data_IF_242276723191
#
_entry.id   IF_242276723191
#
_cell.length_a   1.000
_cell.length_b   1.000
_cell.length_c   1.000
_cell.angle_alpha   90.00
_cell.angle_beta   90.00
_cell.angle_gamma   90.00
#
_symmetry.space_group_name_H-M   'P 1'
#
loop_
_entity.id
_entity.type
_entity.pdbx_description
1 polymer ?
#
# COMPACT_ATOMS: atom_id res chain seq x y z
N UNK A 1 -2.90 26.28 9.64
CA UNK A 1 -3.55 24.50 9.69
C UNK A 1 -3.73 24.59 7.61
N UNK A 2 -2.87 23.73 7.15
CA UNK A 2 -2.52 23.51 6.11
C UNK A 2 -3.15 22.04 5.83
N UNK A 3 -4.58 22.20 5.40
CA UNK A 3 -5.76 21.15 5.88
C UNK A 3 -6.12 19.84 4.39
N UNK A 4 -5.36 20.84 3.67
CA UNK A 4 -5.96 20.14 2.02
C UNK A 4 -4.61 18.92 2.11
N UNK A 5 -2.95 19.12 2.33
CA UNK A 5 -2.34 18.19 2.16
C UNK A 5 -2.37 17.35 3.07
N UNK A 6 -2.91 17.50 4.42
CA UNK A 6 -3.23 15.89 5.27
C UNK A 6 -3.83 15.61 4.74
N UNK A 7 -5.26 16.18 4.12
CA UNK A 7 -6.09 15.25 3.65
C UNK A 7 -6.19 14.27 2.57
N UNK A 8 -5.26 14.81 1.25
CA UNK A 8 -4.60 13.97 0.81
C UNK A 8 -3.86 12.67 1.21
N UNK A 9 -3.15 13.00 2.21
CA UNK A 9 -2.27 11.79 3.30
C UNK A 9 -3.90 10.99 3.62
N UNK A 10 -4.39 11.20 4.34
CA UNK A 10 -5.78 10.19 5.06
C UNK A 10 -6.94 9.75 3.71
N UNK A 11 -6.35 10.54 2.83
CA UNK A 11 -7.47 9.82 1.44
C UNK A 11 -6.74 8.45 1.07
N UNK A 12 -5.61 8.90 0.68
CA UNK A 12 -4.73 7.97 -0.10
C UNK A 12 -4.97 6.36 1.02
N UNK A 13 -4.65 6.60 2.64
CA UNK A 13 -4.57 5.92 3.39
C UNK A 13 -5.97 4.98 3.59
N UNK A 14 -7.14 6.03 3.06
CA UNK A 14 -8.27 5.08 3.32
C UNK A 14 -8.53 3.98 1.93
N UNK A 15 -7.77 4.86 0.70
CA UNK A 15 -7.58 3.97 -0.67
C UNK A 15 -6.81 2.84 -0.10
N UNK A 16 -5.87 2.89 0.88
CA UNK A 16 -4.52 1.30 0.51
C UNK A 16 -5.49 0.56 1.85
N UNK A 17 -6.51 0.64 2.31
CA UNK A 17 -7.25 0.36 3.48
C UNK A 17 -8.31 -0.54 2.82
N UNK A 18 -9.06 0.13 1.98
CA UNK A 18 -10.01 -0.43 0.90
C UNK A 18 -9.36 -1.36 -0.09
N UNK A 19 -8.45 -0.96 -0.55
CA UNK A 19 -7.52 -2.27 -1.53
C UNK A 19 -7.12 -3.81 -0.39
N UNK A 20 -6.44 -3.64 0.26
CA UNK A 20 -7.12 -4.60 1.35
C UNK A 20 -7.40 -5.41 1.66
N UNK A 21 -8.86 -4.88 1.84
CA UNK A 21 -9.97 -5.54 2.12
C UNK A 21 -10.46 -6.32 0.96
N UNK A 22 -10.12 -5.42 -0.17
CA UNK A 22 -10.73 -6.18 -1.72
C UNK A 22 -9.30 -7.14 -1.82
N UNK A 23 -8.29 -7.30 -1.38
CA UNK A 23 -7.65 -8.35 -1.56
C UNK A 23 -7.50 -9.84 -0.77
N UNK A 24 -8.04 -9.38 0.65
CA UNK A 24 -8.87 -10.26 1.82
C UNK A 24 -10.01 -10.79 1.01
N UNK A 25 -10.37 -10.48 0.21
CA UNK A 25 -11.56 -10.68 -0.06
C UNK A 25 -11.70 -11.58 -1.65
N UNK A 26 -10.44 -11.41 -2.24
CA UNK A 26 -10.43 -11.60 -3.40
C UNK A 26 -10.52 -11.19 -4.37
N UNK A 27 -11.42 -9.96 -4.01
CA UNK A 27 -11.51 -8.92 -5.51
C UNK A 27 -10.29 -8.42 -6.37
N UNK A 28 -9.75 -8.86 -6.76
CA UNK A 28 -8.63 -8.43 -7.46
C UNK A 28 -8.83 -7.52 -8.42
N UNK A 29 -9.71 -7.18 -8.84
CA UNK A 29 -10.70 -6.28 -10.17
C UNK A 29 -10.89 -4.76 -9.33
N UNK A 30 -11.57 -4.62 -8.09
CA UNK A 30 -11.53 -3.90 -7.35
C UNK A 30 -10.11 -3.64 -6.55
N UNK A 31 -9.22 -4.05 -6.28
CA UNK A 31 -7.75 -4.15 -5.83
C UNK A 31 -7.36 -3.01 -7.14
N UNK A 32 -7.15 -3.37 -8.54
CA UNK A 32 -6.91 -2.20 -9.83
C UNK A 32 -7.89 -1.61 -9.55
N UNK A 33 -8.78 -1.22 -9.67
CA UNK A 33 -9.76 -0.06 -9.88
C UNK A 33 -9.26 0.86 -8.74
N UNK A 34 -9.26 0.22 -7.64
CA UNK A 34 -9.17 1.05 -6.50
C UNK A 34 -7.23 1.59 -6.08
N UNK A 35 -6.19 1.02 -7.37
CA UNK A 35 -5.06 1.35 -7.58
C UNK A 35 -5.04 2.36 -8.08
N UNK A 36 -6.17 2.45 -9.63
CA UNK A 36 -6.06 3.77 -10.25
C UNK A 36 -6.18 4.90 -9.41
N UNK A 37 -7.07 5.08 -8.11
CA UNK A 37 -7.80 6.39 -7.48
C UNK A 37 -6.80 6.19 -6.37
N UNK A 38 -5.89 5.42 -6.08
CA UNK A 38 -4.42 5.62 -5.45
C UNK A 38 -3.43 6.66 -5.81
N UNK A 39 -2.94 6.14 -7.47
CA UNK A 39 -2.22 7.02 -8.55
C UNK A 39 -2.80 8.18 -8.65
N UNK A 40 -4.11 8.89 -8.84
CA UNK A 40 -4.32 9.92 -9.05
C UNK A 40 -4.02 11.11 -7.58
N UNK A 41 -5.11 10.18 -6.65
CA UNK A 41 -4.43 10.88 -5.31
C UNK A 41 -2.77 11.05 -5.07
N UNK A 42 -2.03 9.98 -5.17
CA UNK A 42 -0.17 10.53 -4.95
C UNK A 42 -0.01 11.66 -6.06
N UNK A 43 -0.48 11.83 -7.44
CA UNK A 43 -0.53 12.60 -8.14
C UNK A 43 -0.88 13.73 -7.24
N UNK A 44 -1.57 14.44 -7.10
CA UNK A 44 -2.20 15.51 -6.62
C UNK A 44 -1.58 15.52 -5.53
N UNK A 45 -1.40 14.90 -4.20
CA UNK A 45 -0.07 15.14 -3.19
C UNK A 45 0.96 15.15 -3.68
N UNK A 46 1.66 15.32 -4.26
CA UNK A 46 2.96 15.26 -5.04
C UNK A 46 2.89 17.15 -5.27
N UNK A 47 1.67 17.23 -6.18
CA UNK A 47 1.60 18.82 -6.59
C UNK A 47 1.71 19.69 -5.55
N UNK A 48 0.58 19.24 -4.43
CA UNK A 48 0.29 20.22 -3.11
C UNK A 48 1.25 20.06 -2.36
N UNK A 49 2.30 19.26 -2.22
CA UNK A 49 3.43 19.53 -1.51
C UNK A 49 4.36 20.38 -2.24
N UNK A 50 4.74 20.52 -3.57
CA UNK A 50 5.73 21.42 -3.98
C UNK A 50 5.32 22.65 -3.85
N UNK A 51 4.65 23.02 -3.25
CA UNK A 51 3.86 24.64 -2.52
C UNK A 51 3.71 24.85 -1.16
N UNK A 52 2.81 23.78 -0.15
CA UNK A 52 3.00 23.59 0.80
C UNK A 52 3.96 22.44 1.89
N UNK A 53 3.71 23.20 2.91
CA UNK A 53 4.54 22.45 4.15
C UNK A 53 3.50 21.82 5.45
N UNK A 54 3.81 21.19 5.58
CA UNK A 54 3.40 20.47 7.30
C UNK A 54 3.76 21.39 7.88
N UNK A 55 3.29 21.21 9.11
CA UNK A 55 3.21 21.87 10.53
C UNK A 55 4.32 20.51 11.27
N UNK A 56 5.28 20.60 12.44
CA UNK A 56 5.68 20.07 13.15
C UNK A 56 5.20 18.63 14.03
N UNK A 57 3.50 19.06 14.03
CA UNK A 57 2.60 18.02 14.69
C UNK A 57 1.67 17.17 13.07
N UNK A 58 1.52 17.65 12.25
CA UNK A 58 1.27 17.37 11.34
C UNK A 58 1.88 16.46 10.14
N UNK A 59 3.33 16.83 10.72
CA UNK A 59 4.71 16.17 10.33
C UNK A 59 4.49 14.37 10.56
N UNK A 60 4.55 14.57 11.88
CA UNK A 60 4.02 13.32 12.79
C UNK A 60 3.01 11.95 11.96
N UNK A 61 1.77 13.43 12.22
CA UNK A 61 0.72 12.13 11.45
C UNK A 61 1.11 11.61 10.23
N UNK A 62 1.32 12.37 9.23
CA UNK A 62 2.34 12.12 8.15
C UNK A 62 3.04 10.98 7.90
N UNK A 63 4.11 10.72 8.87
CA UNK A 63 5.10 9.43 8.72
C UNK A 63 3.88 8.65 9.44
N UNK A 64 3.10 9.06 10.54
CA UNK A 64 2.09 7.53 11.17
C UNK A 64 0.80 7.07 9.88
N UNK A 65 0.79 7.68 8.92
CA UNK A 65 0.09 7.21 7.91
C UNK A 65 0.66 6.82 7.00
N UNK A 66 1.51 7.53 6.41
CA UNK A 66 2.99 6.77 5.92
C UNK A 66 3.18 5.26 6.17
N UNK A 67 3.25 4.85 7.55
CA UNK A 67 3.98 3.64 7.96
C UNK A 67 2.29 2.87 7.15
N UNK A 68 0.88 3.29 8.13
CA UNK A 68 -0.09 2.47 7.52
C UNK A 68 -0.30 1.68 6.27
N UNK A 69 0.01 3.04 5.59
CA UNK A 69 0.30 2.52 3.41
C UNK A 69 0.98 1.23 3.43
N UNK A 70 2.00 1.40 4.18
CA UNK A 70 2.87 0.87 3.57
C UNK A 70 3.12 -1.21 4.32
N UNK A 71 2.64 -0.96 5.30
CA UNK A 71 1.57 -2.19 6.18
C UNK A 71 0.91 -2.39 5.26
N UNK A 72 0.10 -2.22 4.55
CA UNK A 72 -1.50 -2.82 3.60
C UNK A 72 -0.61 -2.54 2.55
N UNK A 73 0.00 -2.25 1.83
CA UNK A 73 0.32 -2.71 0.37
C UNK A 73 1.35 -4.12 0.56
N UNK A 74 2.53 -3.80 1.67
CA UNK A 74 3.02 -5.40 2.56
C UNK A 74 2.29 -6.48 2.38
N UNK A 75 0.88 -6.41 2.89
CA UNK A 75 -0.02 -7.63 3.24
C UNK A 75 -0.34 -7.83 1.91
N UNK A 76 -1.15 -6.97 1.05
CA UNK A 76 -1.89 -6.72 -0.05
C UNK A 76 -0.94 -7.97 -1.23
N UNK A 77 0.47 -7.56 -0.96
CA UNK A 77 1.42 -8.30 -2.05
C UNK A 77 1.70 -9.60 -1.59
N UNK A 78 1.59 -9.71 -0.20
CA UNK A 78 1.44 -11.17 0.45
C UNK A 78 0.32 -12.28 0.13
N UNK A 79 -0.70 -11.50 0.10
CA UNK A 79 -1.88 -12.00 -0.54
C UNK A 79 -2.25 -11.91 -2.30
N UNK A 80 -1.56 -11.53 -2.93
CA UNK A 80 -1.28 -11.81 -4.61
C UNK A 80 -0.67 -12.86 -4.86
N UNK A 81 0.85 -13.00 -4.30
CA UNK A 81 1.80 -14.05 -4.40
C UNK A 81 1.94 -15.08 -3.31
N UNK A 82 1.13 -15.66 -3.13
CA UNK A 82 0.91 -17.08 -1.55
C UNK A 82 1.77 -18.13 -2.61
N UNK A 83 2.11 -17.94 -4.17
CA UNK A 83 2.76 -19.01 -5.05
C UNK A 83 4.03 -19.39 -4.49
N UNK A 84 4.94 -17.98 -3.83
CA UNK A 84 6.36 -17.74 -4.04
C UNK A 84 6.81 -18.51 -2.60
N UNK A 85 5.83 -18.57 -1.74
CA UNK A 85 6.35 -19.11 -0.66
C UNK A 85 5.89 -20.81 -0.74
N UNK A 86 5.20 -21.22 -1.66
CA UNK A 86 4.99 -22.75 -2.20
C UNK A 86 5.87 -23.16 -3.19
N UNK A 87 6.73 -22.00 -4.12
CA UNK A 87 7.89 -22.74 -4.88
C UNK A 87 8.84 -22.73 -4.39
N UNK A 88 9.07 -21.41 -3.19
CA UNK A 88 10.47 -21.98 -2.29
C UNK A 88 10.56 -23.36 -1.78
N UNK A 89 8.86 -23.71 -1.21
CA UNK A 89 9.11 -25.05 -0.71
C UNK A 89 9.65 -26.31 -1.59
N UNK A 90 8.64 -25.95 -2.86
CA UNK A 90 8.82 -26.90 -4.07
C UNK A 90 10.67 -27.15 -4.59
N UNK A 91 11.08 -25.72 -4.29
CA UNK A 91 12.33 -26.04 -4.93
C UNK A 91 13.54 -26.57 -4.02
N UNK A 92 13.23 -26.08 -2.35
CA UNK A 92 14.08 -26.79 -1.48
C UNK A 92 13.61 -28.26 -1.00
N UNK A 93 12.40 -29.00 -1.99
CA UNK A 93 11.86 -30.33 -1.53
C UNK A 93 12.99 -30.67 -2.84
N UNK A 94 13.23 -30.82 -3.78
CA UNK A 94 14.04 -31.33 -4.88
C UNK A 94 15.67 -31.43 -4.68
N UNK A 95 15.96 -30.86 -3.78
CA UNK A 95 17.37 -30.75 -3.20
C UNK A 95 17.89 -32.10 -2.27
N UNK A 96 17.23 -33.16 -2.21
CA UNK A 96 17.14 -34.64 -1.57
C UNK A 96 17.88 -35.60 -2.35
N UNK A 97 19.11 -35.37 -2.91
CA UNK A 97 20.28 -36.58 -3.31
C UNK A 97 19.52 -37.40 -4.73
N UNK A 98 20.13 -36.78 -5.47
CA UNK A 98 20.99 -38.50 -6.38
C UNK A 98 22.12 -38.81 -6.30
N UNK A 99 22.32 -39.94 -5.28
CA UNK A 99 23.97 -40.58 -5.10
C UNK A 99 24.15 -41.96 -6.17
#
# INVERSE_FOLDING_TARGET
>A
MNTQLLSYYEAIEQASADMLSAARSGNWDEVVKLEGACVLLISQLKHAAASQQLGPDESQLKTRIMQRILLNDAEIRHLAEPWLDDLDQLMKGKSKTVH
#
